data_IF_375339642544
#
_entry.id   IF_375339642544
#
_cell.length_a   1.000
_cell.length_b   1.000
_cell.length_c   1.000
_cell.angle_alpha   90.00
_cell.angle_beta   90.00
_cell.angle_gamma   90.00
#
_symmetry.space_group_name_H-M   'P 1'
#
loop_
_entity.id
_entity.type
_entity.pdbx_description
1 polymer ?
#
# COMPACT_ATOMS: atom_id res chain seq x y z
N UNK A 1 -15.56 -19.84 -18.98
CA UNK A 1 -14.61 -19.92 -17.47
C UNK A 1 -13.23 -19.87 -17.09
N UNK A 2 -13.51 -18.90 -16.88
CA UNK A 2 -11.45 -18.09 -16.46
C UNK A 2 -11.28 -19.10 -15.21
N UNK A 3 -9.91 -19.98 -15.29
CA UNK A 3 -9.51 -20.81 -14.36
C UNK A 3 -8.48 -20.07 -13.17
N UNK A 4 -9.32 -18.64 -12.28
CA UNK A 4 -9.32 -18.11 -11.70
C UNK A 4 -8.78 -18.22 -10.21
N UNK A 5 -7.35 -18.43 -9.32
CA UNK A 5 -7.28 -18.56 -7.98
C UNK A 5 -8.03 -18.03 -7.02
N UNK A 6 -8.06 -17.99 -6.12
CA UNK A 6 -8.36 -17.04 -4.61
C UNK A 6 -7.70 -15.50 -4.85
N UNK A 7 -6.22 -15.75 -5.22
CA UNK A 7 -5.30 -14.69 -4.78
C UNK A 7 -5.71 -13.68 -5.90
N UNK A 8 -5.93 -14.02 -7.50
CA UNK A 8 -6.67 -13.46 -8.24
C UNK A 8 -7.49 -12.60 -8.46
N UNK A 9 -8.48 -13.00 -7.28
CA UNK A 9 -10.26 -12.53 -6.50
C UNK A 9 -8.85 -11.23 -5.96
N UNK A 10 -8.36 -11.44 -4.83
CA UNK A 10 -7.91 -10.34 -3.92
C UNK A 10 -6.97 -9.45 -4.73
N UNK A 11 -6.46 -9.46 -5.57
CA UNK A 11 -5.61 -8.85 -6.50
C UNK A 11 -6.15 -7.59 -7.57
N UNK A 12 -7.14 -8.21 -8.31
CA UNK A 12 -8.31 -7.38 -9.04
C UNK A 12 -9.17 -6.86 -8.32
N UNK A 13 -9.35 -7.07 -6.61
CA UNK A 13 -10.17 -6.33 -5.83
C UNK A 13 -9.27 -4.93 -5.58
N UNK A 14 -8.17 -5.40 -5.63
CA UNK A 14 -6.90 -4.55 -4.85
C UNK A 14 -6.71 -3.31 -5.98
N UNK A 15 -6.48 -4.01 -7.06
CA UNK A 15 -6.32 -3.07 -8.51
C UNK A 15 -7.33 -2.40 -8.66
N UNK A 16 -8.39 -2.82 -8.68
CA UNK A 16 -9.72 -2.22 -9.45
C UNK A 16 -9.79 -0.87 -8.36
N UNK A 17 -9.67 -1.06 -6.68
CA UNK A 17 -10.04 0.04 -6.10
C UNK A 17 -9.19 1.42 -5.54
N UNK A 18 -7.78 0.82 -6.04
CA UNK A 18 -6.55 1.21 -5.87
C UNK A 18 -6.29 2.38 -7.07
N UNK A 19 -6.74 1.57 -8.20
CA UNK A 19 -7.27 2.41 -9.98
C UNK A 19 -8.09 2.93 -9.86
N UNK A 20 -9.20 3.02 -9.17
CA UNK A 20 -10.17 4.29 -9.09
C UNK A 20 -9.52 5.55 -7.94
N UNK A 21 -9.09 5.38 -6.89
CA UNK A 21 -8.29 6.46 -6.24
C UNK A 21 -7.52 6.83 -7.13
N UNK A 22 -6.50 6.33 -7.44
CA UNK A 22 -5.19 6.94 -8.62
C UNK A 22 -5.64 7.86 -9.41
N UNK A 23 -6.72 7.43 -10.55
CA UNK A 23 -7.27 8.02 -11.26
C UNK A 23 -8.46 9.55 -11.14
N UNK A 24 -9.16 9.04 -9.42
CA UNK A 24 -9.57 10.55 -8.91
C UNK A 24 -9.02 11.28 -7.97
N UNK A 25 -8.92 10.54 -7.25
CA UNK A 25 -8.62 11.17 -5.74
C UNK A 25 -7.00 11.90 -5.74
N UNK A 26 -6.07 11.02 -6.28
CA UNK A 26 -4.86 11.27 -5.93
C UNK A 26 -4.18 11.33 -7.21
N UNK A 27 -4.57 11.73 -8.28
CA UNK A 27 -4.38 11.77 -9.88
C UNK A 27 -3.17 12.89 -9.64
N UNK A 28 -3.30 14.30 -9.09
CA UNK A 28 -2.33 15.23 -9.29
C UNK A 28 -1.33 14.53 -8.52
N UNK A 29 -1.07 13.76 -7.67
CA UNK A 29 0.26 12.82 -6.32
C UNK A 29 0.73 11.93 -7.73
N UNK A 30 -0.18 10.99 -8.47
CA UNK A 30 0.19 10.35 -9.28
C UNK A 30 0.74 10.52 -11.08
N UNK A 31 0.28 11.64 -11.08
CA UNK A 31 1.04 12.22 -12.31
C UNK A 31 2.54 12.97 -12.15
N UNK A 32 2.15 13.96 -11.07
CA UNK A 32 3.31 15.07 -10.34
C UNK A 32 4.84 14.18 -9.97
N UNK A 33 4.29 12.65 -9.47
CA UNK A 33 5.50 11.96 -9.11
C UNK A 33 5.64 10.69 -10.05
N UNK A 34 5.26 10.71 -11.16
CA UNK A 34 5.08 9.51 -12.14
C UNK A 34 6.75 8.66 -12.40
N UNK A 35 7.20 9.92 -12.57
CA UNK A 35 8.99 8.97 -12.54
C UNK A 35 9.37 8.56 -11.22
N UNK A 36 9.27 9.30 -9.93
CA UNK A 36 9.36 8.73 -9.21
C UNK A 36 8.99 6.98 -8.84
N UNK A 37 7.55 7.51 -8.79
CA UNK A 37 7.08 6.22 -9.20
C UNK A 37 7.23 4.75 -9.27
N UNK A 38 7.67 5.42 -11.01
CA UNK A 38 7.88 4.04 -11.90
C UNK A 38 9.17 3.74 -11.68
N UNK A 39 9.93 4.53 -11.13
CA UNK A 39 11.52 4.05 -10.58
C UNK A 39 11.77 3.34 -9.07
N UNK A 40 11.15 3.45 -8.08
CA UNK A 40 10.89 3.00 -7.01
C UNK A 40 10.95 1.56 -6.99
N UNK A 41 10.20 1.01 -7.44
CA UNK A 41 10.87 -0.46 -7.13
C UNK A 41 12.09 -0.69 -7.73
N UNK A 42 13.08 -0.62 -8.28
CA UNK A 42 14.26 -0.20 -8.78
C UNK A 42 15.59 0.90 -7.18
N UNK A 43 15.02 1.74 -6.91
CA UNK A 43 15.45 2.39 -6.03
C UNK A 43 15.11 2.39 -4.49
N UNK A 44 13.94 2.05 -4.39
CA UNK A 44 13.55 0.89 -2.92
C UNK A 44 13.42 -0.12 -2.92
N UNK A 45 14.23 -0.94 -3.99
CA UNK A 45 13.98 -2.77 -3.66
C UNK A 45 14.43 -2.92 -2.26
N UNK A 46 15.58 -3.09 -1.69
CA UNK A 46 16.04 -3.21 -0.79
C UNK A 46 15.21 -2.93 0.77
N UNK A 47 14.43 -1.59 0.53
CA UNK A 47 13.69 -1.12 1.57
C UNK A 47 12.09 -1.64 1.31
N UNK A 48 11.79 -2.05 -0.30
CA UNK A 48 10.35 -2.61 0.05
C UNK A 48 10.35 -4.43 0.80
N UNK A 49 11.87 -5.07 -0.06
CA UNK A 49 11.32 -6.50 0.37
C UNK A 49 11.92 -6.67 1.97
N UNK A 50 12.09 -5.05 2.42
CA UNK A 50 12.59 -5.49 4.03
C UNK A 50 11.22 -5.40 4.42
N UNK A 51 10.23 -4.52 4.37
CA UNK A 51 8.63 -4.90 4.57
C UNK A 51 7.83 -5.63 4.35
N UNK A 52 8.43 -6.56 3.30
CA UNK A 52 7.71 -7.77 2.82
C UNK A 52 8.10 -8.81 3.76
N UNK A 53 9.42 -9.25 4.02
CA UNK A 53 10.22 -9.23 5.16
C UNK A 53 9.43 -9.67 6.36
N UNK A 54 9.27 -8.47 6.80
CA UNK A 54 8.84 -8.30 8.24
C UNK A 54 7.16 -8.73 7.92
N UNK A 55 6.12 -8.59 7.04
CA UNK A 55 4.84 -8.90 7.11
C UNK A 55 4.88 -10.40 7.29
N UNK A 56 5.84 -10.93 6.32
CA UNK A 56 5.62 -12.48 6.01
C UNK A 56 6.52 -13.06 7.66
N UNK A 57 7.42 -12.34 8.40
CA UNK A 57 7.90 -12.38 9.85
C UNK A 57 6.60 -12.83 10.66
N UNK A 58 5.97 -11.65 10.65
CA UNK A 58 4.78 -11.48 11.54
C UNK A 58 3.86 -12.15 11.13
N UNK A 59 3.43 -12.57 9.95
CA UNK A 59 1.97 -13.50 9.75
C UNK A 59 2.67 -15.04 10.68
N UNK A 60 4.16 -15.67 10.09
CA UNK A 60 4.64 -16.59 10.35
C UNK A 60 4.77 -16.74 12.26
N UNK A 61 5.06 -15.64 12.59
CA UNK A 61 5.19 -15.43 14.20
C UNK A 61 3.50 -15.27 14.72
N UNK A 62 2.44 -15.23 14.03
CA UNK A 62 1.01 -15.28 14.46
C UNK A 62 0.84 -13.84 14.57
N UNK A 63 1.74 -12.86 14.44
CA UNK A 63 0.81 -11.53 14.99
C UNK A 63 -0.47 -11.31 14.09
N UNK A 64 -1.57 -10.77 14.80
CA UNK A 64 -2.44 -10.21 14.59
C UNK A 64 -2.38 -9.36 13.52
N UNK A 65 -3.26 -10.38 12.40
CA UNK A 65 -3.18 -10.17 10.93
C UNK A 65 -3.54 -8.21 10.75
N UNK A 66 -4.27 -7.59 11.32
CA UNK A 66 -4.38 -6.60 10.85
C UNK A 66 -3.34 -5.91 11.86
N UNK A 67 -2.57 -5.82 12.68
CA UNK A 67 -1.48 -5.76 13.28
C UNK A 67 -0.19 -5.70 12.32
N UNK A 68 -0.21 -6.81 11.85
CA UNK A 68 0.83 -7.37 10.80
C UNK A 68 0.60 -6.10 9.72
N UNK A 69 -0.43 -5.98 9.02
CA UNK A 69 -0.28 -5.22 7.80
C UNK A 69 -0.69 -3.20 8.03
N UNK A 70 -1.05 -2.99 9.06
CA UNK A 70 -0.89 -2.09 10.05
C UNK A 70 0.89 -1.49 9.60
N UNK A 71 1.41 -2.49 10.49
CA UNK A 71 3.02 -2.43 10.48
C UNK A 71 3.88 -2.84 9.18
N UNK A 72 3.07 -2.89 7.77
CA UNK A 72 3.39 -2.91 6.73
C UNK A 72 3.04 -1.68 5.81
N UNK A 73 1.77 -1.45 6.02
CA UNK A 73 1.28 0.21 5.61
C UNK A 73 1.90 1.64 5.98
N UNK A 74 2.49 1.07 7.42
CA UNK A 74 3.65 2.06 7.75
C UNK A 74 4.91 2.05 6.96
N UNK A 75 5.29 0.73 6.86
CA UNK A 75 6.66 0.49 6.23
C UNK A 75 6.67 1.43 5.02
N UNK A 76 5.85 0.69 3.86
CA UNK A 76 5.45 1.28 2.71
C UNK A 76 5.49 3.09 2.67
N UNK A 77 4.46 3.41 3.76
CA UNK A 77 4.86 4.87 4.10
C UNK A 77 5.63 5.32 4.02
N UNK A 78 6.74 5.01 4.76
CA UNK A 78 8.12 5.30 5.53
C UNK A 78 9.27 5.18 4.14
N UNK A 79 9.15 4.22 3.39
CA UNK A 79 10.30 4.17 2.45
C UNK A 79 9.26 4.96 1.33
N UNK A 80 8.28 5.13 0.80
CA UNK A 80 8.31 5.89 -0.40
C UNK A 80 7.81 7.42 0.05
N UNK A 81 8.11 8.22 1.40
CA UNK A 81 8.47 9.20 1.73
C UNK A 81 10.05 9.33 2.00
N UNK A 82 10.89 7.87 2.37
CA UNK A 82 12.42 8.43 1.81
C UNK A 82 12.76 8.79 0.25
N UNK A 83 12.29 8.31 -0.45
CA UNK A 83 12.66 8.22 -1.95
C UNK A 83 12.13 8.99 -2.77
N UNK A 84 10.94 9.47 -2.59
CA UNK A 84 9.62 10.33 -3.22
C UNK A 84 9.01 11.80 -2.55
N UNK A 85 9.29 11.48 -1.09
CA UNK A 85 8.77 12.90 -0.63
C UNK A 85 7.40 12.50 0.09
N UNK A 86 7.26 13.41 0.85
CA UNK A 86 6.04 13.30 2.02
C UNK A 86 4.54 12.55 1.30
N UNK A 87 4.50 13.05 0.32
CA UNK A 87 3.19 12.96 -0.76
C UNK A 87 3.01 11.98 -0.91
N UNK A 88 4.04 11.51 -1.48
CA UNK A 88 3.93 10.00 -2.18
C UNK A 88 4.01 8.89 -0.92
N UNK A 89 4.74 9.19 -0.22
CA UNK A 89 4.63 8.56 1.13
C UNK A 89 2.52 8.66 1.74
N UNK A 90 2.32 9.63 1.89
CA UNK A 90 1.08 9.91 2.17
C UNK A 90 0.17 8.76 1.05
N UNK A 91 0.21 9.46 -0.13
CA UNK A 91 -0.19 8.53 -1.43
C UNK A 91 0.27 6.93 -0.63
N UNK A 92 1.28 6.19 -0.91
CA UNK A 92 1.20 4.95 -0.46
C UNK A 92 0.62 4.56 0.40
N UNK A 93 0.39 5.16 1.81
CA UNK A 93 -0.19 4.27 2.92
C UNK A 93 -2.02 4.70 2.88
N UNK A 94 -2.51 5.84 1.96
CA UNK A 94 -4.07 5.31 2.02
C UNK A 94 -4.28 4.62 0.43
N UNK A 95 -3.32 4.47 -0.27
CA UNK A 95 -3.89 2.92 -1.40
C UNK A 95 -3.79 2.02 -0.49
N UNK A 96 -2.53 1.82 0.27
CA UNK A 96 -2.82 0.14 1.19
C UNK A 96 -3.96 0.07 2.03
N UNK A 97 -4.22 1.49 2.60
CA UNK A 97 -5.69 1.27 3.44
C UNK A 97 -6.93 0.95 2.44
N UNK A 98 -6.68 1.72 1.26
CA UNK A 98 -8.03 1.18 -0.02
C UNK A 98 -7.87 -0.22 0.02
N UNK A 99 -6.72 -0.87 -0.38
CA UNK A 99 -6.50 -2.47 -0.35
C UNK A 99 -7.01 -2.77 0.46
N UNK A 100 -7.32 -2.43 1.96
CA UNK A 100 -6.97 -3.54 3.15
C UNK A 100 -8.66 -3.55 3.42
N UNK A 101 -9.53 -2.09 3.07
CA UNK A 101 -10.78 -1.96 3.46
C UNK A 101 -11.65 -2.85 2.54
N UNK A 102 -11.02 -3.53 1.51
CA UNK A 102 -11.69 -4.63 0.64
C UNK A 102 -11.24 -5.91 0.36
N UNK A 103 -9.63 -6.16 0.82
CA UNK A 103 -9.72 -7.55 1.30
C UNK A 103 -9.92 -7.80 2.20
N UNK A 104 -9.42 -7.12 3.52
CA UNK A 104 -9.16 -7.46 4.96
C UNK A 104 -10.47 -6.36 5.81
N UNK A 105 -11.72 -6.35 5.83
CA UNK A 105 -12.91 -5.37 6.15
C UNK A 105 -13.07 -5.57 7.55
N UNK A 106 -12.63 -6.56 7.97
CA UNK A 106 -12.32 -6.83 9.47
C UNK A 106 -11.45 -5.65 10.23
N UNK A 107 -10.28 -5.69 9.51
CA UNK A 107 -9.59 -4.45 9.76
C UNK A 107 -9.72 -3.19 9.78
N UNK A 108 -10.87 -3.05 8.91
CA UNK A 108 -11.33 -1.39 8.93
C UNK A 108 -11.30 -0.73 9.77
N UNK A 109 -11.77 -1.04 11.37
CA UNK A 109 -11.68 -0.27 12.78
C UNK A 109 -10.76 -0.13 12.95
N UNK A 110 -9.24 -0.44 12.59
CA UNK A 110 -7.91 -0.51 13.18
C UNK A 110 -7.19 -0.20 11.88
N UNK A 111 -7.37 0.55 10.79
CA UNK A 111 -6.68 1.07 10.16
C UNK A 111 -5.58 2.24 10.52
N UNK A 112 -4.53 2.54 10.30
CA UNK A 112 -3.89 3.64 10.51
C UNK A 112 -4.41 4.89 10.16
N UNK A 113 -4.19 5.92 10.61
CA UNK A 113 -4.44 7.36 9.92
C UNK A 113 -3.39 7.62 8.94
N UNK A 114 -3.47 7.61 7.78
CA UNK A 114 -2.45 7.94 6.71
C UNK A 114 -2.37 9.45 6.95
N UNK A 115 -0.80 10.35 6.62
CA UNK A 115 -1.14 11.85 6.49
C UNK A 115 -1.78 12.35 5.81
N UNK A 116 -2.19 13.42 6.39
CA UNK A 116 -2.76 13.96 4.29
C UNK A 116 -1.36 15.20 3.93
N UNK A 117 -2.07 15.06 2.69
CA UNK A 117 -0.91 16.07 1.50
C UNK A 117 -0.58 16.99 2.02
N UNK A 118 0.34 17.45 1.38
CA UNK A 118 1.02 18.84 1.64
C UNK A 118 0.31 19.44 0.66
N UNK A 119 -0.72 20.79 1.35
CA UNK A 119 -1.41 21.63 0.35
C UNK A 119 -0.59 22.97 -0.55
#
# INVERSE_FOLDING_TARGET
MFNVTQSDNYAYVEDFFIGIYECQTAYNITINNFYCLASIGKNGFNSIAKCEAQLNTDITNKVPICVAENTFVKCMGDVYTTYCGADVGAYMCNIENIALTHVLPQCVPTLINCPAYST
#
